data_IF_508669786871
#
_entry.id   IF_508669786871
#
_cell.length_a   1.000
_cell.length_b   1.000
_cell.length_c   1.000
_cell.angle_alpha   90.00
_cell.angle_beta   90.00
_cell.angle_gamma   90.00
#
_symmetry.space_group_name_H-M   'P 1'
#
loop_
_entity.id
_entity.type
_entity.pdbx_description
1 polymer ?
#
# COMPACT_ATOMS: atom_id res chain seq x y z
N UNK A 1 -12.58 -8.20 0.08
CA UNK A 1 -12.05 -6.63 -0.35
C UNK A 1 -10.54 -6.78 -1.05
N UNK A 2 -9.94 -7.07 -1.08
CA UNK A 2 -8.26 -7.71 -1.95
C UNK A 2 -8.87 -7.70 -3.19
N UNK A 3 -9.77 -8.68 -3.23
CA UNK A 3 -10.44 -9.36 -5.14
C UNK A 3 -11.10 -8.21 -5.41
N UNK A 4 -11.58 -7.11 -4.54
CA UNK A 4 -12.22 -6.22 -5.53
C UNK A 4 -11.26 -5.28 -5.88
N UNK A 5 -10.14 -4.86 -5.31
CA UNK A 5 -8.71 -4.52 -5.87
C UNK A 5 -8.07 -5.02 -7.14
N UNK A 6 -7.67 -6.23 -6.68
CA UNK A 6 -7.36 -7.27 -7.94
C UNK A 6 -7.94 -6.92 -9.22
N UNK A 7 -9.27 -7.01 -8.95
CA UNK A 7 -9.95 -6.66 -10.48
C UNK A 7 -10.08 -5.23 -10.79
N UNK A 8 -10.24 -4.25 -10.06
CA UNK A 8 -9.96 -3.01 -10.55
C UNK A 8 -8.12 -2.80 -11.05
N UNK A 9 -7.04 -3.12 -10.31
CA UNK A 9 -5.91 -3.08 -10.46
C UNK A 9 -5.70 -3.26 -12.52
N UNK A 10 -6.41 -4.58 -12.83
CA UNK A 10 -6.33 -5.04 -14.23
C UNK A 10 -6.67 -3.69 -15.32
N UNK A 11 -7.65 -2.52 -14.81
CA UNK A 11 -7.52 -1.50 -15.51
C UNK A 11 -6.94 -0.01 -15.04
N UNK A 12 -5.54 -0.35 -14.44
CA UNK A 12 -4.83 0.71 -13.49
C UNK A 12 -3.63 0.19 -13.98
N UNK A 13 -3.04 -0.05 -15.13
CA UNK A 13 -1.52 -1.00 -15.65
C UNK A 13 -0.43 0.51 -14.72
N UNK A 14 -0.59 1.33 -14.43
CA UNK A 14 0.64 2.59 -13.50
C UNK A 14 1.00 1.74 -12.06
N UNK A 15 -0.49 1.20 -11.32
CA UNK A 15 0.03 1.06 -10.47
C UNK A 15 1.22 -0.07 -9.99
N UNK A 16 2.17 0.42 -9.58
CA UNK A 16 3.67 -0.46 -9.14
C UNK A 16 3.27 -1.21 -7.89
N UNK A 17 3.05 -0.76 -6.98
CA UNK A 17 3.03 -1.13 -5.63
C UNK A 17 1.73 -1.00 -4.47
N UNK A 18 1.17 -2.12 -3.88
CA UNK A 18 0.01 -2.21 -3.33
C UNK A 18 0.26 -2.61 -1.83
N UNK A 19 0.00 -1.83 -0.62
CA UNK A 19 0.62 -2.11 0.67
C UNK A 19 -0.71 -2.73 0.90
N UNK A 20 -0.98 -3.71 1.47
CA UNK A 20 -2.20 -4.57 2.34
C UNK A 20 -1.48 -4.66 3.34
N UNK A 21 -3.01 -4.24 4.43
CA UNK A 21 -3.04 -4.56 5.72
C UNK A 21 -4.03 -5.79 6.03
N UNK A 22 -3.27 -6.86 6.46
CA UNK A 22 -3.84 -7.94 7.12
C UNK A 22 -4.89 -7.48 8.51
N UNK A 23 -5.99 -7.26 7.82
CA UNK A 23 -7.15 -7.05 8.98
C UNK A 23 -7.71 -8.57 9.50
N UNK A 24 -8.41 -8.92 8.52
CA UNK A 24 -9.13 -10.12 9.02
C UNK A 24 -8.62 -11.83 9.46
N UNK A 25 -6.87 -11.57 8.58
CA UNK A 25 -6.15 -12.87 8.32
C UNK A 25 -7.05 -13.81 7.28
N UNK A 26 -7.82 -13.82 6.35
CA UNK A 26 -8.49 -14.66 5.44
C UNK A 26 -6.92 -14.88 3.88
N UNK A 27 -7.49 -15.86 3.89
CA UNK A 27 -6.44 -15.69 2.45
C UNK A 27 -7.07 -15.18 1.37
N UNK A 28 -5.67 -14.78 1.03
CA UNK A 28 -6.34 -13.34 -0.52
C UNK A 28 -5.28 -13.66 -1.41
N UNK A 29 -5.40 -13.68 -2.71
CA UNK A 29 -4.65 -13.39 -3.30
C UNK A 29 -3.98 -12.75 -3.69
N UNK A 30 -2.17 -12.95 -3.78
CA UNK A 30 -1.11 -12.30 -3.77
C UNK A 30 -0.14 -11.60 -4.86
N UNK A 31 -0.05 -11.17 -5.17
CA UNK A 31 1.23 -10.79 -6.50
C UNK A 31 2.68 -10.57 -5.47
N UNK A 32 3.14 -11.08 -5.54
CA UNK A 32 5.17 -10.99 -4.87
C UNK A 32 5.63 -9.91 -5.64
N UNK A 33 5.47 -9.00 -6.91
CA UNK A 33 6.11 -8.14 -7.11
C UNK A 33 5.71 -6.60 -7.12
N UNK A 34 4.19 -6.94 -6.52
CA UNK A 34 3.63 -5.81 -6.31
C UNK A 34 2.94 -5.49 -4.76
N UNK A 35 2.80 -6.96 -3.95
CA UNK A 35 1.78 -6.35 -2.84
C UNK A 35 3.07 -6.73 -2.19
N UNK A 36 2.83 -5.54 -0.90
CA UNK A 36 3.83 -5.32 0.32
C UNK A 36 3.07 -5.39 1.15
N UNK A 37 3.30 -6.64 2.16
CA UNK A 37 2.45 -6.74 3.75
C UNK A 37 2.56 -5.13 4.51
N UNK A 38 1.74 -4.68 4.83
CA UNK A 38 2.01 -3.39 5.44
C UNK A 38 2.59 -3.91 6.85
N UNK A 39 1.84 -4.77 7.65
CA UNK A 39 2.72 -4.88 9.33
C UNK A 39 4.28 -5.03 8.94
N UNK A 40 5.34 -5.90 7.76
CA UNK A 40 6.85 -6.53 7.52
C UNK A 40 6.89 -4.72 7.27
N UNK A 41 6.26 -4.01 6.25
CA UNK A 41 7.32 -2.80 5.76
C UNK A 41 7.21 -1.94 6.95
N UNK A 42 6.24 -2.05 7.83
CA UNK A 42 6.07 -0.80 9.08
C UNK A 42 6.95 -0.98 10.15
N UNK A 43 7.49 -2.46 10.17
CA UNK A 43 8.76 -3.21 11.17
C UNK A 43 10.07 -2.82 10.55
N UNK A 44 9.70 -2.82 9.08
CA UNK A 44 11.39 -2.30 9.14
C UNK A 44 11.35 -1.05 8.59
N UNK A 45 10.42 -0.27 8.36
CA UNK A 45 10.16 1.38 8.97
C UNK A 45 11.05 1.62 10.16
N UNK A 46 11.61 3.23 10.27
CA UNK A 46 11.95 3.92 11.33
C UNK A 46 10.77 4.90 11.85
N UNK A 47 10.52 4.62 13.14
CA UNK A 47 9.81 5.58 13.97
C UNK A 47 9.67 6.43 13.63
N UNK A 48 11.20 7.28 13.62
CA UNK A 48 11.39 8.55 13.44
C UNK A 48 11.11 9.06 11.50
N UNK A 49 10.46 9.80 11.01
CA UNK A 49 9.97 10.37 9.91
C UNK A 49 9.75 12.10 9.88
N UNK A 50 10.59 12.79 9.47
CA UNK A 50 10.94 14.11 9.52
C UNK A 50 9.79 14.56 8.87
N UNK A 51 9.02 15.45 8.74
CA UNK A 51 7.63 15.93 8.18
C UNK A 51 8.68 16.87 6.69
N UNK A 52 7.59 16.80 5.78
CA UNK A 52 8.29 17.35 4.43
C UNK A 52 7.72 18.71 4.46
N UNK A 53 8.16 20.14 4.14
CA UNK A 53 7.96 21.28 4.42
C UNK A 53 6.97 21.15 3.36
N UNK A 54 5.46 21.66 3.59
CA UNK A 54 4.71 21.92 2.41
C UNK A 54 4.34 23.68 2.14
N UNK A 55 4.41 24.14 1.02
CA UNK A 55 3.29 25.51 1.16
C UNK A 55 1.76 25.93 1.68
N UNK A 56 1.52 26.87 1.86
CA UNK A 56 -0.07 26.68 1.98
C UNK A 56 -1.04 26.30 1.03
N UNK A 57 -0.36 26.40 -0.68
CA UNK A 57 -1.87 26.09 -1.71
C UNK A 57 -0.94 24.32 -2.13
N UNK A 58 -0.33 23.63 -0.89
CA UNK A 58 0.08 21.99 -1.91
C UNK A 58 -1.60 21.60 -1.80
N UNK A 59 -1.91 20.92 -2.62
CA UNK A 59 -2.10 19.83 -2.73
C UNK A 59 -2.20 18.52 -1.65
N UNK A 60 -3.57 18.40 -1.18
CA UNK A 60 -3.50 17.24 0.07
C UNK A 60 -3.78 16.08 -0.30
#
# INVERSE_FOLDING_TARGET
LKVNVEKALKDCPDVHTVITVKRTGADVAWDEKRDVCYTEATSAASNQCAPEPMDSEDPL
#
